data_IF_979144808006
#
_entry.id   IF_979144808006
#
_cell.length_a   1.000
_cell.length_b   1.000
_cell.length_c   1.000
_cell.angle_alpha   90.00
_cell.angle_beta   90.00
_cell.angle_gamma   90.00
#
_symmetry.space_group_name_H-M   'P 1'
#
loop_
_entity.id
_entity.type
_entity.pdbx_description
1 polymer ?
#
# COMPACT_ATOMS: atom_id res chain seq x y z
N UNK A 1 7.33 4.11 -45.06
CA UNK A 1 7.36 2.67 -44.02
C UNK A 1 7.34 3.61 -42.60
N UNK A 2 5.95 4.00 -42.31
CA UNK A 2 6.35 4.71 -41.01
C UNK A 2 5.40 3.73 -40.41
N UNK A 3 6.35 3.02 -39.10
CA UNK A 3 5.76 2.30 -38.25
C UNK A 3 5.56 2.86 -36.72
N UNK A 4 4.74 3.95 -36.61
CA UNK A 4 4.41 4.65 -35.40
C UNK A 4 3.85 3.77 -34.34
N UNK A 5 4.68 3.36 -33.37
CA UNK A 5 4.50 2.22 -32.42
C UNK A 5 5.02 3.22 -31.13
N UNK A 6 4.51 4.68 -30.80
CA UNK A 6 4.13 5.22 -29.43
C UNK A 6 3.80 4.18 -28.73
N UNK A 7 4.82 3.56 -28.06
CA UNK A 7 4.59 2.55 -26.50
C UNK A 7 4.11 3.73 -25.67
N UNK A 8 2.94 3.58 -25.67
CA UNK A 8 2.25 4.32 -24.23
C UNK A 8 2.80 3.76 -23.07
N UNK A 9 3.65 4.96 -22.39
CA UNK A 9 4.18 4.86 -21.05
C UNK A 9 2.93 4.10 -20.28
N UNK A 10 2.71 3.08 -20.24
CA UNK A 10 1.45 3.10 -19.01
C UNK A 10 1.99 2.83 -17.68
N UNK A 11 1.79 3.88 -17.18
CA UNK A 11 2.06 4.85 -15.73
C UNK A 11 1.58 3.54 -15.28
N UNK A 12 2.97 3.10 -14.64
CA UNK A 12 2.70 2.07 -13.40
C UNK A 12 1.81 2.22 -12.68
N UNK A 13 0.95 1.97 -12.08
CA UNK A 13 0.01 2.51 -10.70
C UNK A 13 1.02 2.58 -9.47
N UNK A 14 1.37 3.57 -8.78
CA UNK A 14 1.71 4.29 -8.08
C UNK A 14 1.04 4.20 -6.49
N UNK A 15 0.93 2.66 -5.77
CA UNK A 15 0.37 2.49 -4.38
C UNK A 15 1.10 2.75 -3.04
N UNK A 16 0.10 3.21 -1.91
CA UNK A 16 0.16 2.75 -0.52
C UNK A 16 -0.51 1.51 0.12
N UNK A 17 0.57 0.27 0.52
CA UNK A 17 0.00 -0.34 1.33
C UNK A 17 -0.66 0.14 3.08
N UNK A 18 -1.25 -0.93 3.59
CA UNK A 18 -1.79 -0.33 4.81
C UNK A 18 -2.19 -1.95 5.42
N UNK A 19 -1.68 -1.99 6.73
CA UNK A 19 -1.85 -3.69 7.57
C UNK A 19 -1.69 -3.03 8.74
N UNK A 20 -2.83 -3.90 9.56
CA UNK A 20 -3.01 -3.92 10.85
C UNK A 20 -2.92 -5.36 11.74
N UNK A 21 -2.34 -5.28 12.30
CA UNK A 21 -2.87 -6.29 13.86
C UNK A 21 -3.10 -5.60 15.10
N UNK A 22 -4.43 -6.09 15.74
CA UNK A 22 -5.02 -5.90 16.88
C UNK A 22 -4.42 -6.30 18.02
N UNK A 23 -3.43 -7.18 17.95
CA UNK A 23 -2.97 -7.97 19.45
C UNK A 23 -1.43 -8.64 18.78
N UNK A 24 -0.73 -7.86 19.80
CA UNK A 24 0.29 -8.64 19.60
C UNK A 24 0.65 -9.87 20.22
N UNK A 25 0.13 -10.71 20.85
CA UNK A 25 0.31 -11.64 21.97
C UNK A 25 -0.84 -12.91 21.01
N UNK A 26 -1.14 -12.95 20.25
CA UNK A 26 -1.88 -13.75 19.60
C UNK A 26 -1.57 -14.50 18.08
N UNK A 27 -0.63 -14.38 17.76
CA UNK A 27 0.01 -14.88 16.71
C UNK A 27 -0.19 -14.28 15.50
N UNK A 28 -0.84 -12.70 15.41
CA UNK A 28 -0.96 -12.20 14.18
C UNK A 28 0.08 -11.25 13.69
N UNK A 29 0.08 -11.54 12.39
CA UNK A 29 1.75 -10.99 12.10
C UNK A 29 1.26 -10.06 10.78
N UNK A 30 1.23 -8.99 10.80
CA UNK A 30 1.47 -7.87 9.67
C UNK A 30 1.88 -8.36 8.55
N UNK A 31 3.25 -9.07 8.62
CA UNK A 31 4.06 -9.39 7.19
C UNK A 31 3.07 -10.67 6.22
N UNK A 32 2.36 -11.59 6.96
CA UNK A 32 1.65 -11.99 6.00
C UNK A 32 0.25 -11.51 5.56
N UNK A 33 -0.42 -10.86 6.14
CA UNK A 33 -1.16 -10.00 5.13
C UNK A 33 -0.45 -8.69 3.91
N UNK A 34 1.12 -8.00 4.62
CA UNK A 34 1.75 -7.78 3.48
C UNK A 34 2.21 -8.18 2.50
N UNK A 35 2.83 -9.46 2.67
CA UNK A 35 3.24 -10.06 1.55
C UNK A 35 1.99 -10.67 0.54
N UNK A 36 0.42 -10.91 1.03
CA UNK A 36 -0.64 -10.70 -0.03
C UNK A 36 -0.49 -10.13 -0.71
N UNK A 37 -0.58 -8.45 0.05
CA UNK A 37 -0.50 -7.35 -0.87
C UNK A 37 0.68 -6.85 -1.84
N UNK A 38 1.59 -6.94 -1.37
CA UNK A 38 2.92 -7.21 -2.38
C UNK A 38 2.80 -7.85 -3.48
N UNK A 39 2.28 -9.52 -3.50
CA UNK A 39 2.28 -10.34 -4.38
C UNK A 39 1.31 -9.84 -5.69
N UNK A 40 -0.20 -9.34 -5.03
CA UNK A 40 -0.79 -8.68 -5.61
C UNK A 40 -0.64 -7.35 -6.40
N UNK A 41 0.20 -6.64 -5.93
CA UNK A 41 0.87 -5.52 -6.34
C UNK A 41 1.56 -5.82 -7.56
N UNK A 42 2.60 -6.89 -7.66
CA UNK A 42 3.51 -7.70 -8.43
C UNK A 42 2.49 -7.50 -9.61
N UNK A 43 1.91 -8.82 -8.90
CA UNK A 43 0.81 -9.41 -10.74
C UNK A 43 0.36 -8.37 -11.60
N UNK A 44 0.02 -6.91 -10.86
CA UNK A 44 -0.66 -5.54 -11.56
C UNK A 44 0.26 -5.27 -11.97
N UNK A 45 1.54 -5.34 -11.90
CA UNK A 45 2.56 -3.83 -12.07
C UNK A 45 2.31 -2.52 -11.15
N UNK A 46 2.19 -2.90 -10.11
CA UNK A 46 1.57 -1.27 -9.11
C UNK A 46 3.08 -1.36 -8.38
N UNK A 47 3.81 -0.07 -8.63
CA UNK A 47 4.99 0.76 -7.55
C UNK A 47 4.23 0.95 -6.44
N UNK A 48 4.93 -0.13 -5.51
CA UNK A 48 4.72 0.20 -3.78
C UNK A 48 5.61 0.92 -3.44
N UNK A 49 4.80 2.58 -3.33
CA UNK A 49 5.88 3.98 -3.16
C UNK A 49 5.74 3.57 -1.33
N UNK A 50 4.88 3.31 -0.58
CA UNK A 50 5.42 3.22 1.42
C UNK A 50 4.44 2.03 1.74
N UNK A 51 4.61 1.34 2.49
CA UNK A 51 3.69 0.81 3.85
C UNK A 51 3.53 0.95 5.10
N UNK A 52 2.57 1.02 5.29
CA UNK A 52 2.04 1.47 6.59
C UNK A 52 1.45 0.52 7.60
N UNK A 53 2.21 0.40 8.40
CA UNK A 53 1.69 -0.96 9.69
C UNK A 53 1.67 -0.46 10.67
N UNK A 54 0.49 -0.87 11.53
CA UNK A 54 0.10 -0.38 12.76
C UNK A 54 -0.20 -2.07 13.49
N UNK A 55 0.54 -2.12 14.83
CA UNK A 55 0.60 -3.25 15.13
C UNK A 55 0.21 -3.05 16.54
N UNK A 56 -0.36 -3.51 17.32
CA UNK A 56 -1.01 -3.63 19.00
C UNK A 56 -2.66 -2.70 18.74
N UNK A 57 -2.90 -2.15 17.38
CA UNK A 57 -4.21 -1.36 17.98
C UNK A 57 -5.27 -2.18 17.66
N UNK A 58 -6.27 -2.58 18.81
CA UNK A 58 -7.38 -2.67 18.46
C UNK A 58 -8.20 -2.02 17.70
N UNK A 59 -9.30 -2.95 16.63
CA UNK A 59 -10.00 -2.30 16.03
C UNK A 59 -10.99 -1.20 16.44
N UNK A 60 -11.20 -1.40 17.77
CA UNK A 60 -11.89 -0.34 18.40
C UNK A 60 -11.50 1.07 19.15
N UNK A 61 -9.77 0.75 19.02
CA UNK A 61 -9.25 2.44 19.03
C UNK A 61 -9.48 3.09 18.32
N UNK A 62 -9.94 4.28 18.36
CA UNK A 62 -10.11 5.59 17.51
C UNK A 62 -8.86 5.52 16.42
N UNK A 63 -7.58 5.86 17.40
CA UNK A 63 -6.38 6.39 16.82
C UNK A 63 -5.33 5.35 15.90
N UNK A 64 -5.36 5.80 14.53
CA UNK A 64 -4.24 4.66 13.50
C UNK A 64 -3.34 5.53 12.96
N UNK A 65 -2.14 6.00 13.55
CA UNK A 65 -1.06 6.69 13.29
C UNK A 65 -0.69 6.01 12.10
N UNK A 66 -0.52 5.20 11.73
CA UNK A 66 0.09 4.39 10.35
C UNK A 66 -0.93 5.29 8.96
N UNK A 67 -2.53 4.39 9.35
CA UNK A 67 -3.46 5.14 8.43
C UNK A 67 -3.83 6.59 8.62
N UNK A 68 -3.29 7.18 9.55
CA UNK A 68 -3.78 8.63 9.11
C UNK A 68 -2.77 9.23 8.34
N UNK A 69 -1.41 8.77 8.53
CA UNK A 69 -0.14 9.42 7.40
C UNK A 69 -0.42 8.48 6.25
N UNK A 70 -1.12 7.43 5.76
CA UNK A 70 -1.32 6.92 4.64
C UNK A 70 -2.31 7.88 4.08
N UNK A 71 -3.41 8.61 4.99
CA UNK A 71 -4.68 9.63 4.25
C UNK A 71 -3.97 10.85 3.89
N UNK A 72 -2.83 11.00 4.92
CA UNK A 72 -2.40 12.39 4.63
C UNK A 72 -1.76 12.58 3.23
N UNK A 73 -0.86 11.03 3.29
CA UNK A 73 0.25 11.09 1.74
C UNK A 73 -0.94 11.18 0.71
N UNK A 74 -2.16 10.28 0.65
CA UNK A 74 -3.15 10.33 -0.31
C UNK A 74 -3.77 12.01 -0.62
N UNK A 75 -4.05 12.35 0.41
CA UNK A 75 -4.33 14.11 0.05
C UNK A 75 -3.29 15.15 -0.44
N UNK A 76 -1.95 14.85 0.15
CA UNK A 76 -0.69 15.54 -0.49
C UNK A 76 -0.82 15.38 -2.05
N UNK A 77 -1.01 14.05 -2.50
CA UNK A 77 -0.85 13.25 -3.62
C UNK A 77 0.52 12.87 -3.96
N UNK A 78 0.84 12.58 -3.08
CA UNK A 78 2.55 12.28 -2.85
C UNK A 78 2.57 10.55 -3.43
N UNK A 79 1.19 10.08 -3.53
CA UNK A 79 0.78 8.70 -4.20
C UNK A 79 0.44 8.60 -5.67
N UNK A 80 0.65 9.94 -6.32
CA UNK A 80 0.24 9.68 -7.75
C UNK A 80 1.37 9.57 -8.87
N UNK A 81 1.69 9.47 -9.62
CA UNK A 81 2.44 9.29 -10.66
C UNK A 81 3.04 10.56 -11.28
#
# INVERSE_FOLDING_TARGET
MITDSGRQERTTKRVALYARVSTLNHGQDPEVQLRELREFCQRRRFEIAVEYVDKGISGSRERRPSLDKLMTACRKRLLSP
#
